data_IF_660405760534
#
_entry.id   IF_660405760534
#
_cell.length_a   1.000
_cell.length_b   1.000
_cell.length_c   1.000
_cell.angle_alpha   90.00
_cell.angle_beta   90.00
_cell.angle_gamma   90.00
#
_symmetry.space_group_name_H-M   'P 1'
#
loop_
_entity.id
_entity.type
_entity.pdbx_description
1 polymer ?
#
# COMPACT_ATOMS: atom_id res chain seq x y z
N UNK A 1 9.27 130.00 -14.50
CA UNK A 1 10.23 128.89 -15.38
C UNK A 1 10.85 128.41 -14.85
N UNK A 2 11.72 128.53 -14.70
CA UNK A 2 13.18 127.57 -14.37
C UNK A 2 12.62 126.47 -13.06
N UNK A 3 12.14 126.65 -11.78
CA UNK A 3 11.94 126.17 -10.52
C UNK A 3 11.31 125.08 -10.90
N UNK A 4 10.26 125.14 -11.57
CA UNK A 4 9.20 123.66 -12.44
C UNK A 4 10.31 122.64 -13.19
N UNK A 5 10.98 123.46 -14.09
CA UNK A 5 11.65 122.07 -14.35
C UNK A 5 12.79 121.18 -13.56
N UNK A 6 13.30 122.51 -12.53
CA UNK A 6 14.40 121.23 -11.81
C UNK A 6 13.54 120.52 -10.81
N UNK A 7 12.46 120.79 -10.30
CA UNK A 7 11.74 120.20 -9.78
C UNK A 7 10.94 118.44 -10.44
N UNK A 8 10.89 118.75 -11.65
CA UNK A 8 10.65 117.95 -13.07
C UNK A 8 11.36 117.35 -12.86
N UNK A 9 13.16 117.54 -12.90
CA UNK A 9 14.86 116.45 -13.26
C UNK A 9 14.36 115.97 -11.33
N UNK A 10 14.62 116.37 -10.25
CA UNK A 10 14.04 115.61 -9.17
C UNK A 10 13.21 114.51 -9.26
N UNK A 11 12.13 114.93 -9.24
CA UNK A 11 11.49 113.94 -9.89
C UNK A 11 11.76 112.74 -10.74
N UNK A 12 11.88 112.51 -11.85
CA UNK A 12 12.06 111.95 -12.39
C UNK A 12 13.39 111.26 -11.98
N UNK A 13 14.39 111.69 -11.57
CA UNK A 13 16.16 110.70 -10.68
C UNK A 13 15.13 110.15 -9.81
N UNK A 14 13.86 110.40 -8.60
CA UNK A 14 13.43 109.93 -7.79
C UNK A 14 13.02 108.42 -8.44
N UNK A 15 11.97 108.89 -9.20
CA UNK A 15 11.40 107.52 -10.47
C UNK A 15 12.29 106.45 -10.92
N UNK A 16 13.43 107.26 -11.31
CA UNK A 16 14.47 106.42 -11.85
C UNK A 16 15.03 105.23 -10.67
N UNK A 17 15.72 105.71 -9.59
CA UNK A 17 15.78 105.04 -8.73
C UNK A 17 14.92 104.41 -7.92
N UNK A 18 13.70 104.40 -7.68
CA UNK A 18 12.85 104.16 -7.35
C UNK A 18 12.43 102.60 -8.47
N UNK A 19 12.40 102.88 -9.73
CA UNK A 19 12.18 101.97 -11.17
C UNK A 19 13.29 100.79 -10.45
N UNK A 20 14.49 101.38 -10.36
CA UNK A 20 16.05 100.58 -10.10
C UNK A 20 15.55 99.09 -9.13
N UNK A 21 15.20 100.14 -7.55
CA UNK A 21 14.88 99.25 -6.82
C UNK A 21 13.88 98.23 -6.95
N UNK A 22 12.43 98.88 -7.18
CA UNK A 22 11.94 97.51 -7.77
C UNK A 22 12.22 96.69 -8.27
N UNK A 23 12.72 96.80 -9.59
CA UNK A 23 13.20 96.24 -10.75
C UNK A 23 14.23 94.81 -9.99
N UNK A 24 15.28 95.65 -9.22
CA UNK A 24 16.25 94.27 -8.61
C UNK A 24 15.18 93.77 -7.53
N UNK A 25 14.08 94.33 -7.05
CA UNK A 25 13.30 93.63 -6.18
C UNK A 25 12.34 92.19 -6.65
N UNK A 26 12.06 92.45 -7.75
CA UNK A 26 11.25 91.67 -8.84
C UNK A 26 12.22 90.64 -9.36
N UNK A 27 13.34 90.90 -9.72
CA UNK A 27 14.40 90.03 -10.46
C UNK A 27 14.79 89.08 -8.99
N UNK A 28 15.25 89.51 -8.41
CA UNK A 28 15.29 88.88 -6.81
C UNK A 28 14.28 88.07 -6.44
N UNK A 29 12.98 88.02 -6.59
CA UNK A 29 11.47 87.35 -6.17
C UNK A 29 11.80 86.66 -7.25
N UNK A 30 11.82 86.89 -8.83
CA UNK A 30 11.79 85.91 -9.60
C UNK A 30 12.97 84.63 -9.24
N UNK A 31 14.14 84.84 -9.33
CA UNK A 31 14.67 83.91 -8.74
C UNK A 31 14.64 82.99 -7.57
N UNK A 32 14.15 83.80 -6.55
CA UNK A 32 13.69 83.18 -5.53
C UNK A 32 12.76 82.03 -5.86
N UNK A 33 11.80 82.47 -6.71
CA UNK A 33 10.93 81.98 -7.23
C UNK A 33 10.70 80.61 -8.10
N UNK A 34 11.57 81.20 -9.05
CA UNK A 34 12.43 79.70 -9.81
C UNK A 34 13.29 78.46 -8.85
N UNK A 35 14.17 79.18 -8.23
CA UNK A 35 14.81 78.32 -6.95
C UNK A 35 14.04 77.37 -6.37
N UNK A 36 12.90 77.89 -5.59
CA UNK A 36 11.36 76.96 -4.80
C UNK A 36 11.24 76.23 -5.64
N UNK A 37 10.67 76.71 -6.83
CA UNK A 37 9.92 75.89 -7.71
C UNK A 37 11.07 74.49 -8.46
N UNK A 38 12.25 74.67 -8.36
CA UNK A 38 13.09 73.69 -9.18
C UNK A 38 13.31 72.77 -8.08
N UNK A 39 13.55 73.02 -6.63
CA UNK A 39 13.54 72.64 -4.97
C UNK A 39 12.33 71.61 -5.03
N UNK A 40 11.04 72.02 -5.19
CA UNK A 40 10.00 71.30 -5.45
C UNK A 40 9.69 69.86 -6.31
N UNK A 41 10.53 70.47 -7.86
CA UNK A 41 10.47 69.29 -8.58
C UNK A 41 11.52 67.94 -7.89
N UNK A 42 12.03 68.89 -7.45
CA UNK A 42 13.63 68.10 -7.70
C UNK A 42 12.91 66.82 -6.62
N UNK A 43 12.12 67.08 -5.04
CA UNK A 43 11.62 66.99 -3.92
C UNK A 43 10.65 65.87 -4.78
N UNK A 44 9.80 65.92 -5.56
CA UNK A 44 8.63 65.49 -6.05
C UNK A 44 9.14 64.10 -6.64
N UNK A 45 10.27 64.32 -7.57
CA UNK A 45 11.21 63.64 -8.45
C UNK A 45 11.52 62.30 -7.34
N UNK A 46 12.17 62.39 -6.44
CA UNK A 46 12.81 61.82 -5.33
C UNK A 46 11.70 60.88 -4.60
N UNK A 47 10.43 61.56 -4.37
CA UNK A 47 9.06 61.00 -3.61
C UNK A 47 8.93 60.24 -5.05
N UNK A 48 8.48 59.77 -5.69
CA UNK A 48 7.79 59.21 -6.79
C UNK A 48 8.92 57.99 -7.55
N UNK A 49 10.37 58.35 -7.25
CA UNK A 49 11.01 57.36 -7.62
C UNK A 49 11.26 56.25 -6.02
N UNK A 50 11.14 56.66 -4.87
CA UNK A 50 10.74 56.34 -4.39
C UNK A 50 9.78 55.26 -3.76
N UNK A 51 8.52 56.08 -4.31
CA UNK A 51 7.11 55.34 -4.64
C UNK A 51 7.38 54.24 -5.41
N UNK A 52 7.80 54.66 -6.76
CA UNK A 52 8.40 53.25 -7.57
C UNK A 52 9.49 52.38 -7.48
N UNK A 53 10.10 52.37 -6.37
CA UNK A 53 10.85 51.32 -6.17
C UNK A 53 9.93 50.00 -4.95
N UNK A 54 9.13 50.79 -4.09
CA UNK A 54 7.99 50.34 -3.10
C UNK A 54 7.65 49.57 -3.84
N UNK A 55 6.90 50.21 -5.04
CA UNK A 55 5.45 49.58 -6.15
C UNK A 55 6.36 48.01 -6.82
N UNK A 56 7.58 48.33 -7.17
CA UNK A 56 8.45 47.19 -7.79
C UNK A 56 8.56 45.99 -6.75
N UNK A 57 8.92 46.27 -4.93
CA UNK A 57 8.85 45.50 -4.20
C UNK A 57 7.41 44.82 -4.18
N UNK A 58 6.84 45.22 -3.58
CA UNK A 58 5.46 44.99 -3.45
C UNK A 58 5.40 43.77 -4.76
N UNK A 59 5.52 44.10 -5.74
CA UNK A 59 5.12 43.68 -6.98
C UNK A 59 5.71 42.09 -6.69
N UNK A 60 6.93 42.18 -6.80
CA UNK A 60 7.72 40.72 -6.62
C UNK A 60 7.55 39.95 -5.28
N UNK A 61 7.19 40.98 -4.20
CA UNK A 61 6.18 40.24 -3.06
C UNK A 61 5.32 39.30 -3.02
N UNK A 62 3.91 40.23 -3.99
CA UNK A 62 2.89 39.51 -4.70
C UNK A 62 3.06 38.31 -5.32
N UNK A 63 4.24 38.15 -6.30
CA UNK A 63 4.32 37.62 -7.14
C UNK A 63 4.81 36.05 -6.64
N UNK A 64 5.73 36.19 -5.87
CA UNK A 64 6.21 35.44 -4.47
C UNK A 64 5.30 34.81 -4.00
N UNK A 65 4.38 35.62 -3.41
CA UNK A 65 3.75 34.79 -1.76
C UNK A 65 2.21 33.99 -3.12
N UNK A 66 2.11 34.46 -4.28
CA UNK A 66 1.44 33.94 -5.19
C UNK A 66 1.64 32.23 -5.57
N UNK A 67 3.15 32.37 -6.00
CA UNK A 67 3.51 31.05 -6.53
C UNK A 67 3.69 30.29 -5.25
N UNK A 68 4.04 30.57 -4.03
CA UNK A 68 3.89 29.78 -3.07
C UNK A 68 2.75 29.25 -2.29
N UNK A 69 1.74 30.16 -2.78
CA UNK A 69 0.19 29.69 -2.39
C UNK A 69 -0.05 28.53 -3.08
N UNK A 70 0.38 28.64 -4.72
CA UNK A 70 0.11 27.33 -5.91
C UNK A 70 1.20 26.12 -4.95
N UNK A 71 1.85 26.17 -4.87
CA UNK A 71 3.07 25.13 -4.17
C UNK A 71 2.38 24.71 -2.59
N UNK A 72 1.74 25.27 -2.12
CA UNK A 72 0.90 24.79 -0.67
C UNK A 72 -0.10 24.42 -1.13
N UNK A 73 -1.28 24.58 -2.69
CA UNK A 73 -2.21 24.05 -2.62
C UNK A 73 -1.82 22.88 -3.38
N UNK A 74 -0.55 22.92 -4.01
CA UNK A 74 -0.24 21.37 -4.60
C UNK A 74 0.50 20.47 -3.45
N UNK A 75 0.54 20.65 -2.65
CA UNK A 75 1.20 19.93 -1.32
C UNK A 75 0.27 19.24 -0.76
N UNK A 76 -0.59 20.55 -0.36
CA UNK A 76 -1.79 20.04 0.13
C UNK A 76 -2.75 18.80 -0.80
N UNK A 77 -3.10 18.69 -1.90
CA UNK A 77 -3.35 17.72 -2.64
C UNK A 77 -2.69 16.59 -2.82
N UNK A 78 -1.67 16.73 -2.68
CA UNK A 78 -0.61 15.75 -2.81
C UNK A 78 -0.57 14.87 -1.31
N UNK A 79 -0.32 15.51 -0.26
CA UNK A 79 -0.81 14.63 0.88
C UNK A 79 -2.34 14.15 1.32
N UNK A 80 -3.37 14.55 0.87
CA UNK A 80 -4.74 14.24 0.69
C UNK A 80 -4.60 13.08 -0.38
N UNK A 81 -3.74 12.48 -1.62
CA UNK A 81 -3.46 11.80 -2.10
C UNK A 81 -3.02 10.47 -1.52
N UNK A 82 -1.65 11.15 -1.00
CA UNK A 82 -0.92 9.65 -0.07
C UNK A 82 -2.04 9.62 1.05
N UNK A 83 -2.82 9.83 1.84
CA UNK A 83 -3.44 9.72 2.89
C UNK A 83 -4.82 8.62 2.27
N UNK A 84 -5.37 8.85 1.09
CA UNK A 84 -6.55 8.02 0.75
C UNK A 84 -5.79 6.59 0.58
N UNK A 85 -4.28 6.77 -0.14
CA UNK A 85 -3.44 5.48 -0.49
C UNK A 85 -3.43 4.65 0.63
N UNK A 86 -2.64 5.58 1.61
CA UNK A 86 -2.13 5.15 3.12
C UNK A 86 -3.57 4.07 3.51
N UNK A 87 -4.82 4.80 3.36
CA UNK A 87 -5.90 4.20 4.15
C UNK A 87 -6.23 3.06 3.45
N UNK A 88 -6.39 3.38 2.05
CA UNK A 88 -6.72 1.97 1.61
C UNK A 88 -5.76 0.97 1.17
N UNK A 89 -4.20 1.00 1.69
CA UNK A 89 -3.49 -0.40 1.75
C UNK A 89 -3.47 -0.71 3.27
N UNK A 90 -3.70 0.10 3.98
CA UNK A 90 -4.12 -0.49 5.26
C UNK A 90 -5.44 -1.57 5.88
N UNK A 91 -6.40 -0.47 5.14
CA UNK A 91 -7.65 -1.91 4.83
C UNK A 91 -7.41 -3.05 4.11
N UNK A 92 -6.48 -3.37 3.03
CA UNK A 92 -6.08 -4.49 2.45
C UNK A 92 -5.31 -5.08 3.36
N UNK A 93 -4.30 -4.77 4.02
CA UNK A 93 -3.69 -4.83 4.66
C UNK A 93 -4.46 -6.06 6.33
N UNK A 94 -5.20 -5.45 6.76
CA UNK A 94 -6.33 -6.14 7.82
C UNK A 94 -6.80 -7.03 6.84
N UNK A 95 -7.65 -7.22 5.86
CA UNK A 95 -8.08 -8.24 5.38
C UNK A 95 -6.70 -9.45 5.06
N UNK A 96 -6.09 -9.02 4.56
CA UNK A 96 -4.91 -9.96 4.27
C UNK A 96 -4.53 -10.67 5.48
N UNK A 97 -4.57 -9.89 6.60
CA UNK A 97 -3.79 -10.25 8.28
C UNK A 97 -5.40 -11.19 8.31
N UNK A 98 -6.71 -10.74 7.98
CA UNK A 98 -7.84 -11.64 8.43
C UNK A 98 -8.20 -13.11 8.44
N UNK A 99 -8.06 -12.66 6.34
CA UNK A 99 -7.46 -13.90 5.62
C UNK A 99 -6.37 -14.83 6.23
N UNK A 100 -5.56 -14.68 6.27
CA UNK A 100 -4.26 -15.17 6.84
C UNK A 100 -4.78 -16.30 8.08
N UNK A 101 -5.18 -15.41 8.95
CA UNK A 101 -5.12 -15.92 10.50
C UNK A 101 -6.48 -17.04 10.21
N UNK A 102 -7.14 -16.76 9.30
CA UNK A 102 -8.51 -18.00 9.10
C UNK A 102 -8.04 -19.38 8.40
N UNK A 103 -7.34 -18.73 7.29
CA UNK A 103 -6.66 -20.21 6.66
C UNK A 103 -6.03 -20.98 7.46
N UNK A 104 -4.73 -20.05 8.41
CA UNK A 104 -3.94 -20.56 9.74
C UNK A 104 -5.16 -21.90 10.96
N UNK A 105 -6.17 -21.16 11.09
CA UNK A 105 -6.81 -21.81 11.76
C UNK A 105 -7.80 -22.88 11.08
N UNK A 106 -7.84 -22.57 9.43
CA UNK A 106 -8.71 -24.08 8.96
C UNK A 106 -7.52 -25.31 8.68
N UNK A 107 -6.27 -24.48 8.60
CA UNK A 107 -5.04 -25.78 8.63
C UNK A 107 -5.06 -26.34 10.00
N UNK A 108 -4.84 -25.28 11.11
CA UNK A 108 -4.79 -26.35 12.35
C UNK A 108 -6.12 -27.26 12.68
N UNK A 109 -7.33 -26.76 12.27
CA UNK A 109 -8.73 -27.44 12.83
C UNK A 109 -8.28 -28.93 12.58
N UNK A 110 -9.51 -30.06 12.99
CA UNK A 110 -9.57 -31.27 13.13
C UNK A 110 -9.38 -31.62 11.39
N UNK A 111 -10.33 -30.84 10.01
CA UNK A 111 -10.06 -31.53 9.33
C UNK A 111 -9.08 -31.39 8.28
N UNK A 112 -8.44 -30.05 8.84
CA UNK A 112 -6.71 -29.44 8.02
C UNK A 112 -5.73 -30.56 8.35
N UNK A 113 -5.91 -30.85 9.96
CA UNK A 113 -4.81 -32.07 10.15
C UNK A 113 -5.40 -33.16 9.67
N UNK A 114 -6.23 -33.67 9.71
CA UNK A 114 -6.84 -35.17 8.45
C UNK A 114 -6.82 -35.15 7.24
N UNK A 115 -6.46 -34.29 6.65
CA UNK A 115 -6.38 -33.61 5.26
C UNK A 115 -4.69 -33.35 5.02
N UNK A 116 -3.53 -33.41 6.10
CA UNK A 116 -2.42 -33.72 5.65
C UNK A 116 -2.06 -34.76 6.39
N UNK A 117 -2.76 -35.63 7.23
CA UNK A 117 -2.20 -36.74 7.37
C UNK A 117 -2.89 -38.33 5.98
N UNK A 118 -4.11 -37.75 5.33
CA UNK A 118 -4.39 -38.03 3.96
C UNK A 118 -3.61 -38.29 3.14
N UNK A 119 -2.60 -36.71 2.90
CA UNK A 119 -1.51 -36.75 2.05
C UNK A 119 -0.05 -37.82 2.26
N UNK A 120 0.29 -37.41 3.78
CA UNK A 120 0.83 -38.66 3.74
C UNK A 120 0.90 -40.07 3.95
N UNK A 121 -0.50 -40.39 4.29
CA UNK A 121 -1.00 -41.64 4.13
C UNK A 121 -0.54 -42.71 2.26
N UNK A 122 -1.18 -41.69 1.46
CA UNK A 122 -1.17 -41.37 0.33
C UNK A 122 -0.29 -41.82 -0.22
N UNK A 123 0.91 -40.51 0.36
CA UNK A 123 2.43 -40.55 -0.24
C UNK A 123 3.15 -42.16 0.29
N UNK A 124 2.69 -42.37 1.08
CA UNK A 124 3.34 -44.20 1.61
C UNK A 124 2.80 -45.16 1.13
N UNK A 125 1.74 -45.09 0.56
CA UNK A 125 0.60 -45.78 0.22
C UNK A 125 0.77 -46.09 -1.43
N UNK A 126 1.38 -44.93 -1.85
CA UNK A 126 1.80 -45.26 -3.19
C UNK A 126 3.44 -45.53 -3.65
N UNK A 127 4.21 -44.79 -2.65
CA UNK A 127 5.63 -45.41 -2.35
C UNK A 127 5.79 -46.67 -2.52
N UNK A 128 5.29 -47.74 -1.76
CA UNK A 128 5.13 -48.88 -1.27
C UNK A 128 4.55 -50.09 -2.54
N UNK A 129 3.35 -49.16 -3.31
CA UNK A 129 3.04 -49.93 -4.72
C UNK A 129 3.88 -49.87 -5.31
N UNK A 130 4.85 -48.26 -5.85
CA UNK A 130 6.03 -48.68 -6.54
C UNK A 130 6.86 -50.32 -5.89
N UNK A 131 7.01 -49.43 -4.97
CA UNK A 131 8.05 -50.94 -4.62
C UNK A 131 7.94 -52.41 -4.84
N UNK A 132 6.59 -52.62 -4.25
CA UNK A 132 6.08 -53.70 -4.41
C UNK A 132 6.30 -54.14 -5.94
N UNK A 133 5.58 -52.98 -6.92
CA UNK A 133 5.45 -53.64 -8.36
C UNK A 133 6.86 -53.54 -8.99
N UNK A 134 7.88 -52.91 -8.51
CA UNK A 134 9.06 -52.83 -8.76
C UNK A 134 9.36 -54.37 -8.87
N UNK A 135 9.46 -55.26 -7.07
CA UNK A 135 10.02 -56.71 -7.27
C UNK A 135 9.20 -57.14 -7.54
N UNK A 136 7.94 -57.52 -8.18
CA UNK A 136 6.74 -58.01 -8.76
C UNK A 136 7.38 -58.61 -10.06
N UNK A 137 7.44 -57.07 -10.74
CA UNK A 137 8.81 -57.39 -12.10
C UNK A 137 9.68 -58.38 -12.33
N UNK A 138 10.67 -57.87 -11.23
CA UNK A 138 12.34 -58.95 -10.69
C UNK A 138 11.76 -59.82 -10.76
N UNK A 139 10.71 -61.02 -10.25
CA UNK A 139 10.47 -61.95 -9.85
C UNK A 139 10.00 -62.36 -11.14
N UNK A 140 9.08 -61.88 -11.86
CA UNK A 140 8.59 -62.10 -13.41
C UNK A 140 9.59 -61.82 -14.45
N UNK A 141 11.17 -61.65 -14.54
CA UNK A 141 11.95 -61.73 -14.92
C UNK A 141 13.13 -62.54 -14.34
N UNK A 142 12.75 -63.46 -13.84
CA UNK A 142 13.59 -64.44 -12.90
C UNK A 142 14.86 -63.53 -12.53
N UNK A 143 14.79 -62.55 -11.79
CA UNK A 143 15.88 -61.62 -11.15
C UNK A 143 15.33 -62.31 -9.78
N UNK A 144 16.65 -62.52 -8.74
CA UNK A 144 16.25 -62.24 -7.49
C UNK A 144 15.76 -61.22 -6.67
N UNK A 145 15.01 -61.63 -5.73
CA UNK A 145 14.24 -60.11 -4.97
C UNK A 145 15.23 -59.91 -3.99
N UNK A 146 15.06 -58.26 -3.85
CA UNK A 146 16.03 -57.43 -2.71
C UNK A 146 15.23 -57.81 -1.59
N UNK A 147 15.87 -59.06 -0.51
CA UNK A 147 15.14 -59.11 0.84
C UNK A 147 15.13 -58.02 1.62
N UNK A 148 16.23 -57.04 1.76
CA UNK A 148 16.10 -55.25 2.53
C UNK A 148 14.88 -54.80 2.00
N UNK A 149 14.80 -54.99 0.78
CA UNK A 149 13.40 -54.48 -0.22
C UNK A 149 11.92 -55.01 0.94
N UNK A 150 12.24 -56.29 1.65
CA UNK A 150 10.40 -57.04 1.67
C UNK A 150 10.92 -56.82 3.07
N UNK A 151 11.77 -57.30 3.72
CA UNK A 151 12.04 -57.06 5.50
C UNK A 151 12.12 -55.91 6.15
N UNK A 152 12.13 -54.90 5.75
CA UNK A 152 12.15 -53.57 6.24
C UNK A 152 10.35 -52.95 6.06
N UNK A 153 9.91 -53.21 7.64
CA UNK A 153 8.75 -52.63 7.39
C UNK A 153 8.78 -51.23 7.26
N UNK A 154 7.42 -50.97 6.39
CA UNK A 154 7.19 -49.29 6.26
C UNK A 154 7.02 -48.87 7.45
N UNK A 155 7.36 -47.30 7.44
CA UNK A 155 7.33 -46.78 9.34
C UNK A 155 5.74 -47.18 10.12
N UNK A 156 5.97 -47.26 11.07
CA UNK A 156 4.31 -47.71 11.65
C UNK A 156 3.63 -46.07 11.96
N UNK A 157 2.68 -46.14 11.10
CA UNK A 157 2.32 -45.24 11.54
C UNK A 157 1.29 -44.96 12.73
N UNK A 158 1.45 -44.72 13.77
CA UNK A 158 1.39 -44.44 14.72
C UNK A 158 0.00 -43.58 14.75
N UNK A 159 -1.17 -44.23 15.01
CA UNK A 159 -2.60 -43.69 15.08
C UNK A 159 -1.91 -43.43 16.97
N UNK A 160 -2.01 -42.17 17.03
CA UNK A 160 -1.98 -41.25 18.20
C UNK A 160 -3.23 -40.91 18.00
N UNK A 161 -4.40 -41.78 17.97
CA UNK A 161 -5.93 -41.44 18.44
C UNK A 161 -6.10 -40.81 19.23
N UNK A 162 -4.86 -40.59 20.08
CA UNK A 162 -4.88 -39.55 21.35
C UNK A 162 -5.04 -38.21 21.42
N UNK A 163 -4.20 -37.65 19.82
CA UNK A 163 -4.44 -36.11 19.88
C UNK A 163 -5.42 -35.92 18.68
N UNK A 164 -6.61 -36.77 18.53
CA UNK A 164 -8.20 -36.19 18.02
C UNK A 164 -8.87 -36.56 19.42
N UNK A 165 -8.36 -36.38 20.20
CA UNK A 165 -9.00 -35.85 21.59
C UNK A 165 -9.65 -34.47 20.82
N UNK A 166 -11.13 -34.73 20.67
CA UNK A 166 -12.02 -33.57 20.57
C UNK A 166 -11.71 -32.08 21.89
N UNK A 167 -10.71 -31.39 21.62
CA UNK A 167 -11.02 -30.09 21.98
C UNK A 167 -12.25 -29.44 21.64
N UNK A 168 -13.38 -30.21 21.73
CA UNK A 168 -14.37 -29.61 21.67
C UNK A 168 -14.68 -28.10 23.10
N UNK A 169 -13.57 -28.14 23.87
CA UNK A 169 -13.86 -27.70 25.22
C UNK A 169 -13.07 -26.06 25.10
N UNK A 170 -12.85 -25.65 24.04
CA UNK A 170 -12.37 -24.18 23.50
C UNK A 170 -13.22 -23.49 22.33
N UNK A 171 -14.52 -23.70 22.81
CA UNK A 171 -15.58 -22.74 21.87
C UNK A 171 -15.35 -21.20 23.17
N UNK A 172 -14.10 -20.93 23.45
CA UNK A 172 -13.81 -19.50 23.43
C UNK A 172 -13.98 -18.98 21.84
N UNK A 173 -15.49 -18.26 22.16
CA UNK A 173 -15.27 -17.02 21.12
C UNK A 173 -14.53 -16.40 21.73
N UNK A 174 -13.14 -16.46 21.24
CA UNK A 174 -12.39 -15.44 20.87
C UNK A 174 -12.70 -14.47 19.46
N UNK A 175 -14.10 -14.25 19.56
CA UNK A 175 -14.29 -12.92 19.46
C UNK A 175 -12.99 -12.04 19.55
N UNK A 176 -12.03 -11.91 19.55
CA UNK A 176 -11.26 -10.45 19.38
C UNK A 176 -11.78 -9.12 18.70
N UNK A 177 -12.82 -9.04 19.71
CA UNK A 177 -13.68 -7.77 19.66
C UNK A 177 -12.44 -6.84 19.59
N UNK A 178 -11.35 -6.22 18.88
CA UNK A 178 -10.55 -5.44 18.10
C UNK A 178 -11.76 -4.20 18.20
N UNK A 179 -11.75 -3.68 19.52
CA UNK A 179 -12.47 -2.45 19.39
C UNK A 179 -12.21 -1.26 18.06
N UNK A 180 -12.92 -1.77 17.21
CA UNK A 180 -12.79 -0.35 16.38
C UNK A 180 -13.30 0.83 16.97
N UNK A 181 -12.48 1.61 17.41
CA UNK A 181 -13.09 2.91 18.36
C UNK A 181 -12.74 3.61 16.94
N UNK A 182 -13.97 4.60 16.65
CA UNK A 182 -14.57 5.23 15.76
C UNK A 182 -13.42 6.19 15.70
N UNK A 183 -12.18 6.16 16.01
CA UNK A 183 -11.36 7.81 15.27
C UNK A 183 -11.93 8.37 14.36
N UNK A 184 -12.78 9.62 14.55
CA UNK A 184 -13.12 10.53 13.82
C UNK A 184 -13.61 10.80 12.57
N UNK A 185 -15.11 10.75 13.05
CA UNK A 185 -16.19 11.25 11.74
C UNK A 185 -15.31 13.00 12.01
N UNK A 186 -14.52 13.07 10.43
CA UNK A 186 -14.42 14.44 10.17
C UNK A 186 -14.66 15.03 8.78
N UNK A 187 -15.72 15.17 8.95
CA UNK A 187 -16.37 16.33 8.18
C UNK A 187 -15.31 16.86 6.68
N UNK A 188 -15.67 15.83 5.88
CA UNK A 188 -14.77 16.22 4.59
C UNK A 188 -15.61 16.56 3.57
N UNK A 189 -16.37 17.65 3.37
CA UNK A 189 -17.00 18.99 2.53
C UNK A 189 -17.68 18.11 1.16
N UNK A 190 -19.09 18.03 1.08
CA UNK A 190 -19.70 17.61 -0.09
C UNK A 190 -19.33 18.48 -0.74
N UNK A 191 -18.33 18.43 -2.18
CA UNK A 191 -17.89 19.05 -3.30
C UNK A 191 -18.84 18.21 -4.38
N UNK A 192 -19.75 19.02 -4.40
CA UNK A 192 -20.81 18.51 -5.18
C UNK A 192 -20.60 19.12 -6.90
N UNK A 193 -19.69 18.27 -7.70
CA UNK A 193 -19.70 18.35 -8.95
C UNK A 193 -20.13 17.36 -9.71
N UNK A 194 -21.45 18.75 -10.39
CA UNK A 194 -21.87 18.44 -11.35
C UNK A 194 -21.09 18.58 -12.83
N UNK A 195 -21.28 17.27 -13.09
CA UNK A 195 -20.86 17.09 -14.67
C UNK A 195 -21.30 15.31 -15.17
N UNK A 196 -22.16 15.61 -15.57
CA UNK A 196 -22.53 14.52 -16.54
C UNK A 196 -21.61 14.74 -17.91
N UNK A 197 -20.74 13.94 -18.26
CA UNK A 197 -21.15 13.37 -19.75
C UNK A 197 -19.95 12.03 -19.89
N UNK A 198 -19.76 10.76 -20.43
CA UNK A 198 -19.43 10.59 -21.47
C UNK A 198 -18.22 9.63 -21.11
N UNK A 199 -18.69 8.11 -21.01
CA UNK A 199 -18.29 6.64 -21.06
C UNK A 199 -16.76 7.05 -22.00
N UNK A 200 -16.05 7.11 -20.26
CA UNK A 200 -14.58 5.77 -20.37
C UNK A 200 -14.22 5.05 -19.83
N UNK A 201 -14.62 3.79 -20.54
CA UNK A 201 -14.31 2.44 -19.55
C UNK A 201 -12.90 2.89 -18.88
N UNK A 202 -12.65 2.86 -17.84
CA UNK A 202 -11.04 3.08 -17.06
C UNK A 202 -11.74 2.09 -16.00
N UNK A 203 -11.81 0.85 -16.22
CA UNK A 203 -10.98 -0.54 -15.60
C UNK A 203 -9.49 -0.32 -15.77
N UNK A 204 -9.38 0.51 -14.53
CA UNK A 204 -7.99 0.37 -14.27
C UNK A 204 -7.49 -0.75 -14.03
N UNK A 205 -6.50 -1.36 -14.53
CA UNK A 205 -5.63 -2.76 -14.14
C UNK A 205 -5.59 -3.11 -12.48
N UNK A 206 -6.76 -3.66 -11.77
CA UNK A 206 -6.43 -4.07 -10.29
C UNK A 206 -5.63 -4.62 -10.37
N UNK A 207 -4.41 -3.86 -9.85
CA UNK A 207 -2.94 -4.57 -9.30
C UNK A 207 -2.60 -5.75 -9.69
N UNK A 208 -2.11 -6.75 -10.18
CA UNK A 208 -1.83 -8.32 -10.55
C UNK A 208 -1.70 -8.94 -9.29
N UNK A 209 -1.17 -8.14 -8.24
CA UNK A 209 -1.36 -8.32 -6.78
C UNK A 209 -2.84 -8.44 -6.06
N UNK A 210 -3.65 -7.29 -6.17
CA UNK A 210 -5.07 -7.74 -5.79
C UNK A 210 -5.84 -8.41 -6.02
N UNK A 211 -5.73 -8.52 -7.59
CA UNK A 211 -6.69 -9.47 -8.36
C UNK A 211 -6.00 -11.65 -7.59
N UNK A 212 -5.06 -11.49 -7.50
CA UNK A 212 -3.90 -12.78 -7.32
C UNK A 212 -4.29 -13.03 -5.73
N UNK A 213 -4.52 -11.88 -4.89
CA UNK A 213 -5.05 -11.71 -3.56
C UNK A 213 -6.61 -12.26 -3.33
N UNK A 214 -7.46 -11.95 -4.15
CA UNK A 214 -8.59 -12.02 -4.17
C UNK A 214 -9.40 -13.74 -4.75
N UNK A 215 -8.21 -14.30 -5.50
CA UNK A 215 -8.58 -15.49 -6.17
C UNK A 215 -8.36 -15.88 -4.78
N UNK A 216 -6.72 -15.98 -4.30
CA UNK A 216 -6.05 -16.67 -3.24
C UNK A 216 -7.28 -16.60 -2.18
N UNK A 217 -8.09 -15.47 -1.79
CA UNK A 217 -9.67 -15.75 -0.60
C UNK A 217 -10.62 -16.46 -1.05
N UNK A 218 -10.85 -16.69 -2.03
CA UNK A 218 -11.82 -17.31 -3.18
C UNK A 218 -11.73 -18.99 -3.42
N UNK A 219 -9.94 -19.10 -3.30
CA UNK A 219 -9.76 -20.54 -3.35
C UNK A 219 -9.78 -21.04 -2.33
N UNK A 220 -9.78 -20.21 -1.05
CA UNK A 220 -9.40 -20.41 0.60
C UNK A 220 -11.06 -20.76 0.81
N UNK A 221 -11.82 -19.98 0.86
CA UNK A 221 -13.18 -20.18 1.23
C UNK A 221 -14.18 -20.87 -0.10
N UNK A 222 -13.46 -21.59 -0.89
CA UNK A 222 -13.96 -22.62 -1.67
C UNK A 222 -12.91 -24.11 -1.27
N UNK A 223 -12.17 -23.67 -1.19
CA UNK A 223 -11.46 -25.00 0.13
C UNK A 223 -11.88 -25.47 1.46
N UNK A 224 -12.92 -24.28 1.89
CA UNK A 224 -13.33 -24.92 3.19
C UNK A 224 -14.73 -24.81 2.71
N UNK A 225 -15.39 -24.48 2.01
CA UNK A 225 -17.01 -24.74 1.83
C UNK A 225 -16.88 -26.12 0.94
N UNK A 226 -16.17 -26.93 0.62
CA UNK A 226 -16.06 -28.44 -0.15
C UNK A 226 -15.34 -29.52 0.58
N UNK A 227 -14.84 -28.81 1.64
CA UNK A 227 -14.37 -29.92 2.82
C UNK A 227 -15.48 -30.47 3.08
N UNK A 228 -16.06 -31.99 2.84
CA UNK A 228 -17.07 -32.90 3.58
C UNK A 228 -15.78 -33.77 4.58
N UNK A 229 -16.28 -33.48 5.60
CA UNK A 229 -15.89 -34.45 6.81
C UNK A 229 -15.64 -35.71 6.57
N UNK A 230 -17.26 -36.33 6.44
CA UNK A 230 -17.42 -37.43 6.24
C UNK A 230 -16.97 -38.25 5.27
N UNK A 231 -16.61 -37.68 4.23
CA UNK A 231 -15.61 -38.15 2.91
C UNK A 231 -14.45 -38.40 3.59
N UNK A 232 -13.43 -37.29 4.07
CA UNK A 232 -12.27 -37.59 4.66
C UNK A 232 -12.20 -38.68 5.20
N UNK A 233 -13.08 -38.61 6.09
CA UNK A 233 -12.93 -39.97 7.00
C UNK A 233 -13.25 -41.34 6.57
N UNK A 234 -13.84 -41.38 5.78
CA UNK A 234 -13.85 -42.43 5.08
C UNK A 234 -12.96 -42.86 3.89
N UNK A 235 -12.38 -42.04 3.67
CA UNK A 235 -11.18 -42.05 2.59
C UNK A 235 -9.92 -42.27 3.07
N UNK A 236 -10.28 -41.72 4.37
CA UNK A 236 -8.86 -42.41 5.84
C UNK A 236 -9.21 -44.35 5.76
N UNK A 237 -10.36 -44.50 5.80
CA UNK A 237 -10.41 -45.50 6.61
C UNK A 237 -9.96 -46.89 5.62
N UNK A 238 -10.46 -46.38 4.27
CA UNK A 238 -10.38 -47.15 2.68
C UNK A 238 -8.55 -46.70 2.94
N UNK A 239 -7.60 -45.80 2.62
CA UNK A 239 -6.29 -46.22 2.93
C UNK A 239 -5.56 -46.75 4.12
N UNK A 240 -6.19 -46.85 5.27
CA UNK A 240 -5.96 -47.84 6.27
C UNK A 240 -6.16 -49.33 5.87
N UNK A 241 -7.45 -49.35 5.27
CA UNK A 241 -7.84 -50.67 4.83
C UNK A 241 -6.83 -51.14 3.34
N UNK A 242 -6.54 -50.21 2.67
CA UNK A 242 -5.06 -49.99 1.45
C UNK A 242 -4.11 -50.53 1.95
N UNK A 243 -3.34 -49.94 2.60
CA UNK A 243 -2.31 -50.30 3.80
C UNK A 243 -2.17 -51.55 4.19
N UNK A 244 -3.18 -52.18 4.87
CA UNK A 244 -3.31 -53.64 5.19
C UNK A 244 -3.29 -54.87 4.34
N UNK A 245 -3.67 -54.09 3.27
CA UNK A 245 -3.38 -55.17 1.68
C UNK A 245 -2.17 -54.96 1.35
N UNK A 246 -1.64 -54.40 1.39
CA UNK A 246 -0.35 -53.71 0.58
C UNK A 246 0.79 -54.76 1.38
N UNK A 247 0.40 -54.62 2.99
CA UNK A 247 1.28 -55.33 4.03
C UNK A 247 1.11 -56.73 3.96
N UNK A 248 0.24 -57.30 3.39
CA UNK A 248 -0.69 -58.88 2.81
C UNK A 248 0.33 -59.23 1.91
N UNK A 249 -0.03 -58.04 0.93
CA UNK A 249 0.79 -58.86 -0.54
C UNK A 249 2.53 -59.02 -0.58
N UNK A 250 2.92 -57.92 0.36
CA UNK A 250 4.24 -57.77 0.64
C UNK A 250 4.71 -59.55 1.29
N UNK A 251 4.07 -59.49 2.58
CA UNK A 251 4.37 -60.78 3.15
C UNK A 251 4.47 -62.14 2.31
N UNK A 252 3.54 -61.94 1.65
CA UNK A 252 3.07 -63.20 0.56
C UNK A 252 3.76 -62.84 -0.44
N UNK A 253 4.04 -62.24 -1.20
CA UNK A 253 5.63 -62.18 -1.92
C UNK A 253 7.08 -62.50 -1.37
N UNK A 254 7.19 -62.23 -0.25
CA UNK A 254 8.42 -62.72 0.41
C UNK A 254 8.24 -64.29 0.62
N UNK A 255 6.98 -64.47 0.44
CA UNK A 255 6.94 -66.15 1.22
C UNK A 255 6.67 -66.98 0.16
N UNK A 256 6.79 -66.32 -0.93
CA UNK A 256 6.80 -66.94 -2.22
C UNK A 256 8.16 -67.20 -2.86
N UNK A 257 9.19 -66.35 -2.64
CA UNK A 257 10.66 -65.66 -3.12
C UNK A 257 10.81 -67.00 -1.99
N UNK A 258 10.50 -67.12 -0.52
CA UNK A 258 10.82 -68.54 0.38
C UNK A 258 10.70 -69.56 -0.09
N UNK A 259 9.64 -69.94 -0.56
CA UNK A 259 8.83 -71.51 -1.34
C UNK A 259 9.82 -71.74 -2.25
N UNK A 260 10.24 -70.54 -3.27
CA UNK A 260 11.15 -70.54 -4.18
C UNK A 260 12.85 -71.60 -4.05
N UNK A 261 13.03 -70.78 -2.82
CA UNK A 261 14.54 -71.13 -2.26
C UNK A 261 14.37 -72.07 -1.10
N UNK A 262 13.55 -73.15 -1.15
CA UNK A 262 13.14 -74.45 -0.17
C UNK A 262 12.75 -73.74 1.77
N UNK A 263 12.15 -72.91 1.80
CA UNK A 263 11.97 -72.73 3.38
C UNK A 263 10.93 -71.32 3.55
N UNK A 264 10.43 -71.54 4.84
CA UNK A 264 9.69 -70.18 4.82
C UNK A 264 10.55 -69.24 5.92
N UNK A 265 10.02 -67.84 4.91
CA UNK A 265 10.37 -66.54 5.64
C UNK A 265 9.33 -66.07 6.26
N UNK A 266 9.51 -65.58 7.74
CA UNK A 266 8.36 -64.63 8.45
C UNK A 266 8.87 -63.74 8.17
N UNK A 267 8.19 -62.26 7.36
CA UNK A 267 8.49 -61.17 7.60
C UNK A 267 7.96 -60.36 9.30
N UNK A 268 7.64 -61.11 10.10
CA UNK A 268 7.38 -60.50 11.25
C UNK A 268 8.56 -59.99 12.45
N UNK A 269 9.87 -60.44 11.75
CA UNK A 269 10.99 -60.34 12.87
C UNK A 269 11.78 -59.06 12.76
N UNK A 270 11.82 -58.04 13.07
CA UNK A 270 12.92 -57.19 13.91
C UNK A 270 12.29 -55.74 12.98
#
# INVERSE_FOLDING_TARGET
>A
MPIFVEDLKLKLERYRVAFEQTKKLLEAETCRAKASETHQKLEQRKMNEYHARIEAEMTGIKASLSARRDEIQQLKNRISKITIEKQELLSNVFEAHHALMHMISLWKSTNGQLCHRLYEYIQENVNEIVRLSKQLNNLANGERLHLSELLIQPKPLLLDATELKDNDDDDDDAVFHVSCSPLVERDCLKHQDNNNNGGGDSCGDKNSWEASFHNVMNMASQLTNNVNREQLHTSLDQLIKTRSLLLKLRQELANKYADHLGGKINCVVQ
#
